data_IF_717489923614
#
_entry.id   IF_717489923614
#
_cell.length_a   1.000
_cell.length_b   1.000
_cell.length_c   1.000
_cell.angle_alpha   90.00
_cell.angle_beta   90.00
_cell.angle_gamma   90.00
#
_symmetry.space_group_name_H-M   'P 1'
#
loop_
_entity.id
_entity.type
_entity.pdbx_description
1 polymer ?
#
# COMPACT_ATOMS: atom_id res chain seq x y z
N UNK A 1 -60.32 -21.35 32.74
CA UNK A 1 -58.90 -20.66 32.73
C UNK A 1 -58.20 -21.50 31.07
N UNK A 2 -57.89 -20.93 30.14
CA UNK A 2 -56.54 -21.78 29.79
C UNK A 2 -56.99 -21.25 27.91
N UNK A 3 -57.43 -20.17 27.09
CA UNK A 3 -57.18 -20.30 25.89
C UNK A 3 -55.39 -19.74 25.18
N UNK A 4 -54.95 -20.79 25.90
CA UNK A 4 -53.32 -21.27 24.92
C UNK A 4 -53.02 -22.30 23.95
N UNK A 5 -54.21 -22.90 23.90
CA UNK A 5 -53.92 -23.99 22.93
C UNK A 5 -54.17 -24.11 21.54
N UNK A 6 -54.51 -22.93 21.13
CA UNK A 6 -55.08 -22.90 19.27
C UNK A 6 -54.05 -22.40 18.18
N UNK A 7 -52.72 -22.09 18.98
CA UNK A 7 -51.48 -21.08 18.07
C UNK A 7 -50.43 -22.30 17.43
N UNK A 8 -50.48 -22.18 16.24
CA UNK A 8 -49.35 -22.81 15.95
C UNK A 8 -47.91 -23.39 16.78
N UNK A 9 -47.25 -24.35 16.73
CA UNK A 9 -45.84 -23.90 17.44
C UNK A 9 -45.09 -23.09 18.03
N UNK A 10 -44.89 -22.29 18.21
CA UNK A 10 -43.42 -21.04 18.29
C UNK A 10 -42.42 -21.02 17.93
N UNK A 11 -42.22 -22.61 18.79
CA UNK A 11 -40.49 -22.68 18.35
C UNK A 11 -40.15 -23.15 17.25
N UNK A 12 -41.00 -24.33 16.75
CA UNK A 12 -41.13 -24.48 14.87
C UNK A 12 -40.37 -22.63 14.22
N UNK A 13 -41.86 -22.11 14.52
CA UNK A 13 -41.63 -20.69 14.17
C UNK A 13 -40.32 -19.84 14.17
N UNK A 14 -39.98 -19.90 15.30
CA UNK A 14 -38.50 -19.41 15.45
C UNK A 14 -37.26 -20.28 14.92
N UNK A 15 -37.26 -21.85 15.03
CA UNK A 15 -36.66 -22.57 14.35
C UNK A 15 -36.79 -22.20 12.89
N UNK A 16 -37.52 -22.11 11.63
CA UNK A 16 -37.85 -21.47 10.60
C UNK A 16 -37.08 -20.29 9.79
N UNK A 17 -37.65 -18.61 11.19
CA UNK A 17 -37.14 -17.68 10.86
C UNK A 17 -35.50 -17.40 11.21
N UNK A 18 -34.84 -18.97 11.73
CA UNK A 18 -33.34 -18.68 12.45
C UNK A 18 -32.95 -19.33 11.25
N UNK A 19 -33.67 -20.36 10.47
CA UNK A 19 -32.29 -20.99 9.39
C UNK A 19 -32.80 -20.61 7.65
N UNK A 20 -34.02 -19.97 7.60
CA UNK A 20 -34.92 -19.51 6.67
C UNK A 20 -33.89 -18.53 5.67
N UNK A 21 -33.84 -18.37 4.27
CA UNK A 21 -33.49 -17.08 3.68
C UNK A 21 -34.87 -16.31 3.81
N UNK A 22 -34.13 -14.68 4.45
CA UNK A 22 -35.72 -13.69 4.19
C UNK A 22 -36.65 -13.56 3.09
N UNK A 23 -35.98 -13.75 2.11
CA UNK A 23 -37.22 -14.05 0.53
C UNK A 23 -37.83 -14.80 0.28
N UNK A 24 -37.88 -16.24 1.37
CA UNK A 24 -38.57 -17.16 1.16
C UNK A 24 -39.43 -17.46 2.48
N UNK A 25 -39.13 -16.45 3.44
CA UNK A 25 -39.43 -16.36 5.13
C UNK A 25 -40.83 -16.35 5.04
N UNK A 26 -41.48 -14.98 4.43
CA UNK A 26 -42.70 -14.91 4.89
C UNK A 26 -43.80 -15.75 3.89
N UNK A 27 -43.29 -15.87 2.63
CA UNK A 27 -43.58 -17.36 1.45
C UNK A 27 -44.02 -18.36 3.03
N UNK A 28 -42.98 -18.95 3.12
CA UNK A 28 -42.92 -20.36 3.45
C UNK A 28 -43.52 -20.11 5.25
N UNK A 29 -44.08 -19.43 5.77
CA UNK A 29 -44.22 -18.91 7.11
C UNK A 29 -46.04 -19.05 7.11
N UNK A 30 -46.08 -18.31 6.20
CA UNK A 30 -48.01 -17.81 5.68
C UNK A 30 -48.40 -19.03 5.50
N UNK A 31 -47.80 -20.09 4.22
CA UNK A 31 -48.20 -21.36 3.73
C UNK A 31 -48.61 -22.48 5.22
N UNK A 32 -47.35 -22.45 6.19
CA UNK A 32 -47.68 -23.16 7.04
C UNK A 32 -48.38 -22.73 8.28
N UNK A 33 -49.18 -21.64 8.39
CA UNK A 33 -50.08 -20.58 8.85
C UNK A 33 -51.42 -21.52 8.29
N UNK A 34 -51.39 -21.39 7.23
CA UNK A 34 -52.81 -21.53 6.63
C UNK A 34 -52.77 -22.86 6.66
N UNK A 35 -51.87 -24.02 6.07
CA UNK A 35 -51.76 -25.07 6.17
C UNK A 35 -52.34 -25.61 8.10
N UNK A 36 -52.08 -24.88 8.56
CA UNK A 36 -51.87 -25.65 10.62
C UNK A 36 -53.79 -24.52 10.56
N UNK A 37 -54.23 -23.76 10.34
CA UNK A 37 -55.56 -23.60 10.87
C UNK A 37 -56.39 -24.39 9.85
N UNK A 38 -56.02 -24.83 8.75
CA UNK A 38 -57.21 -26.00 8.04
C UNK A 38 -56.98 -27.06 8.39
N UNK A 39 -56.25 -27.92 8.89
CA UNK A 39 -55.62 -29.02 9.84
C UNK A 39 -56.27 -29.13 11.07
N UNK A 40 -57.03 -27.97 11.67
CA UNK A 40 -57.25 -27.72 13.19
C UNK A 40 -58.51 -27.66 13.10
N UNK A 41 -59.16 -27.90 12.26
CA UNK A 41 -60.67 -28.07 11.83
C UNK A 41 -61.30 -29.12 10.80
N UNK A 42 -60.17 -29.74 10.66
CA UNK A 42 -60.02 -31.20 10.05
C UNK A 42 -59.72 -32.43 10.86
N UNK A 43 -58.67 -32.02 11.61
CA UNK A 43 -58.02 -32.92 12.60
C UNK A 43 -57.96 -32.38 14.36
N UNK A 44 -57.26 -33.77 15.23
CA UNK A 44 -56.98 -33.29 16.30
C UNK A 44 -55.91 -31.90 16.46
N UNK A 45 -55.71 -31.22 17.51
CA UNK A 45 -54.69 -30.35 17.75
C UNK A 45 -53.18 -30.89 17.50
N UNK A 46 -53.19 -31.89 18.52
CA UNK A 46 -51.30 -32.66 18.51
C UNK A 46 -51.81 -33.00 17.16
N UNK A 47 -52.32 -33.12 16.20
CA UNK A 47 -51.97 -33.82 14.64
C UNK A 47 -51.70 -32.56 13.94
N UNK A 48 -52.15 -31.45 13.96
CA UNK A 48 -51.72 -30.29 13.26
C UNK A 48 -50.36 -29.66 13.72
N UNK A 49 -49.96 -30.23 15.08
CA UNK A 49 -48.92 -29.22 15.46
C UNK A 49 -47.49 -30.68 15.18
N UNK A 50 -47.60 -31.69 15.42
CA UNK A 50 -46.77 -32.80 14.77
C UNK A 50 -46.49 -32.60 13.18
N UNK A 51 -47.66 -32.27 12.61
CA UNK A 51 -47.70 -31.96 10.87
C UNK A 51 -46.95 -30.75 10.70
N UNK A 52 -47.10 -29.71 11.21
CA UNK A 52 -46.57 -28.74 11.25
C UNK A 52 -44.81 -28.27 11.85
N UNK A 53 -44.70 -29.50 12.62
CA UNK A 53 -43.20 -29.77 13.19
C UNK A 53 -42.38 -30.21 11.76
N UNK A 54 -43.06 -31.84 11.25
CA UNK A 54 -42.85 -31.86 10.05
C UNK A 54 -42.32 -31.24 9.28
N UNK A 55 -43.00 -30.74 8.07
CA UNK A 55 -42.97 -29.63 7.37
C UNK A 55 -42.28 -28.80 7.68
N UNK A 56 -41.88 -28.20 8.87
CA UNK A 56 -40.91 -27.02 8.67
C UNK A 56 -39.09 -27.72 8.61
N UNK A 57 -39.32 -28.94 9.56
CA UNK A 57 -37.77 -29.95 9.40
C UNK A 57 -37.78 -30.20 7.77
N UNK A 58 -38.69 -30.73 6.91
CA UNK A 58 -38.31 -30.90 5.46
C UNK A 58 -38.50 -29.45 4.85
N UNK A 59 -38.03 -28.14 5.35
CA UNK A 59 -37.66 -27.09 4.51
C UNK A 59 -36.08 -26.96 5.09
N UNK A 60 -35.63 -27.83 5.82
CA UNK A 60 -33.84 -27.74 5.98
C UNK A 60 -33.13 -28.56 4.66
N UNK A 61 -33.38 -27.67 4.00
CA UNK A 61 -32.69 -27.85 2.72
C UNK A 61 -31.47 -27.16 2.41
N UNK A 62 -30.44 -27.20 1.53
CA UNK A 62 -28.95 -26.47 1.96
C UNK A 62 -29.64 -25.49 0.82
N UNK A 63 -30.32 -25.18 0.37
CA UNK A 63 -30.77 -24.16 -0.87
C UNK A 63 -31.55 -23.00 0.33
N UNK A 64 -32.17 -23.22 1.25
CA UNK A 64 -33.13 -22.75 1.53
C UNK A 64 -32.57 -21.98 2.94
N UNK A 65 -31.42 -22.80 3.17
CA UNK A 65 -30.73 -22.02 4.34
C UNK A 65 -30.07 -21.11 4.55
N UNK A 66 -29.81 -19.91 4.95
CA UNK A 66 -29.37 -18.93 5.01
C UNK A 66 -28.10 -18.78 4.44
N UNK A 67 -27.42 -18.28 3.54
CA UNK A 67 -25.69 -18.20 3.52
C UNK A 67 -25.48 -19.32 2.61
N UNK A 68 -26.66 -19.92 1.87
CA UNK A 68 -26.22 -20.58 1.03
C UNK A 68 -25.58 -20.09 -0.08
N UNK A 69 -23.92 -20.72 -0.13
CA UNK A 69 -22.92 -20.76 -1.07
C UNK A 69 -22.67 -19.40 -2.05
N UNK A 70 -22.38 -18.36 -1.59
CA UNK A 70 -21.67 -17.45 -1.90
C UNK A 70 -20.30 -17.58 -2.64
N UNK A 71 -20.08 -18.43 -3.80
CA UNK A 71 -18.83 -19.04 -4.40
C UNK A 71 -18.33 -17.49 -5.61
N UNK A 72 -17.52 -16.96 -4.32
CA UNK A 72 -16.65 -15.87 -5.07
C UNK A 72 -16.45 -15.83 -6.70
N UNK A 73 -17.38 -15.75 -7.65
CA UNK A 73 -17.00 -15.30 -8.93
C UNK A 73 -15.76 -14.41 -9.10
N UNK A 74 -14.80 -15.17 -9.19
CA UNK A 74 -13.84 -14.30 -9.73
C UNK A 74 -13.70 -13.66 -10.83
N UNK A 75 -14.61 -12.45 -10.77
CA UNK A 75 -14.33 -11.54 -11.95
C UNK A 75 -12.97 -11.25 -13.00
N UNK A 76 -11.99 -12.05 -12.96
CA UNK A 76 -10.80 -12.58 -13.82
C UNK A 76 -11.80 -12.43 -15.44
N UNK A 77 -12.22 -12.60 -15.89
CA UNK A 77 -13.15 -12.30 -16.81
C UNK A 77 -13.47 -10.96 -17.61
N UNK A 78 -14.04 -9.95 -16.36
CA UNK A 78 -14.30 -9.05 -16.62
C UNK A 78 -13.01 -7.77 -16.57
N UNK A 79 -12.30 -7.82 -15.99
CA UNK A 79 -10.74 -7.16 -16.23
C UNK A 79 -10.22 -7.94 -17.55
N UNK A 80 -10.30 -8.73 -18.17
CA UNK A 80 -9.43 -9.27 -19.20
C UNK A 80 -10.48 -8.44 -20.35
N UNK A 81 -11.45 -8.15 -20.25
CA UNK A 81 -12.92 -7.27 -20.95
C UNK A 81 -12.59 -5.74 -21.07
N UNK A 82 -12.44 -5.46 -19.78
CA UNK A 82 -12.49 -4.24 -19.81
C UNK A 82 -10.84 -3.47 -20.29
N UNK A 83 -9.84 -4.14 -20.27
CA UNK A 83 -8.59 -4.27 -20.93
C UNK A 83 -8.42 -4.09 -22.22
N UNK A 84 -8.80 -4.89 -23.11
CA UNK A 84 -9.65 -5.17 -24.30
C UNK A 84 -10.26 -4.19 -24.78
N UNK A 85 -11.60 -4.09 -24.26
CA UNK A 85 -12.03 -3.07 -24.47
C UNK A 85 -11.09 -1.78 -24.89
N UNK A 86 -10.60 -1.19 -23.34
CA UNK A 86 -9.30 0.45 -23.07
C UNK A 86 -8.84 -0.26 -24.63
N UNK A 87 -8.05 -1.25 -25.02
CA UNK A 87 -6.83 -0.85 -25.83
C UNK A 87 -7.81 -0.70 -27.59
N UNK A 88 -8.73 -1.68 -27.76
CA UNK A 88 -9.21 -1.11 -28.92
C UNK A 88 -9.64 0.03 -28.95
N UNK A 89 -9.87 0.85 -27.74
CA UNK A 89 -10.52 2.65 -27.61
C UNK A 89 -8.99 3.31 -28.52
N UNK A 90 -7.80 2.79 -27.56
CA UNK A 90 -6.63 3.35 -27.60
C UNK A 90 -6.22 3.41 -29.21
N UNK A 91 -6.38 2.21 -29.50
CA UNK A 91 -6.11 2.11 -31.14
C UNK A 91 -7.09 3.10 -32.17
N UNK A 92 -8.02 3.39 -31.53
CA UNK A 92 -8.99 3.65 -33.04
C UNK A 92 -8.69 5.45 -32.26
N UNK A 93 -8.24 5.62 -31.62
CA UNK A 93 -8.41 7.48 -30.81
C UNK A 93 -7.07 7.71 -30.81
N UNK A 94 -6.28 7.12 -32.31
CA UNK A 94 -4.38 7.66 -31.86
C UNK A 94 -4.16 8.81 -31.14
N UNK A 95 -4.82 10.00 -31.92
CA UNK A 95 -3.82 11.11 -31.68
C UNK A 95 -4.31 11.80 -30.37
N UNK A 96 -5.20 11.79 -30.20
CA UNK A 96 -5.85 11.02 -28.68
C UNK A 96 -4.93 10.62 -27.61
N UNK A 97 -5.08 9.66 -27.83
CA UNK A 97 -4.33 8.77 -27.08
C UNK A 97 -2.63 8.88 -26.82
N UNK A 98 -2.11 9.62 -28.38
CA UNK A 98 -0.57 9.59 -27.83
C UNK A 98 -0.56 10.89 -27.54
N UNK A 99 -1.23 12.21 -27.47
CA UNK A 99 -1.16 12.87 -27.01
C UNK A 99 -1.20 12.94 -25.49
N UNK A 100 -2.22 12.02 -24.71
CA UNK A 100 -2.34 11.97 -22.98
C UNK A 100 -1.52 11.01 -22.52
N UNK A 101 -1.20 10.02 -23.56
CA UNK A 101 -0.20 8.75 -22.99
C UNK A 101 1.53 9.76 -23.10
N UNK A 102 1.53 10.14 -24.28
CA UNK A 102 2.90 10.69 -24.49
C UNK A 102 3.02 11.64 -23.22
N UNK A 103 2.12 12.90 -22.92
CA UNK A 103 2.31 13.79 -22.23
C UNK A 103 2.44 13.30 -21.04
N UNK A 104 2.02 12.44 -20.28
CA UNK A 104 1.88 11.90 -19.22
C UNK A 104 3.65 11.24 -18.81
N UNK A 105 3.67 10.50 -19.87
CA UNK A 105 4.95 9.40 -19.95
C UNK A 105 6.19 10.48 -20.03
N UNK A 106 6.26 11.55 -20.84
CA UNK A 106 6.71 12.51 -20.83
C UNK A 106 6.84 13.55 -19.30
N UNK A 107 6.18 13.77 -18.70
CA UNK A 107 6.14 14.22 -17.67
C UNK A 107 6.77 13.60 -16.44
N UNK A 108 5.77 12.17 -16.48
CA UNK A 108 7.03 11.22 -15.46
C UNK A 108 8.74 11.33 -15.66
N UNK A 109 8.94 11.26 -17.20
CA UNK A 109 10.25 11.01 -17.43
C UNK A 109 11.39 11.86 -16.62
N UNK A 110 11.14 13.21 -16.90
CA UNK A 110 11.34 14.04 -16.48
C UNK A 110 11.15 14.15 -14.80
N UNK A 111 10.24 14.02 -14.06
CA UNK A 111 10.08 13.76 -12.49
C UNK A 111 10.93 12.95 -12.37
N UNK A 112 11.32 11.87 -12.77
CA UNK A 112 12.11 10.81 -12.28
C UNK A 112 13.24 11.38 -12.44
N UNK A 113 14.02 11.58 -14.25
CA UNK A 113 16.01 12.71 -13.84
C UNK A 113 15.72 13.06 -13.09
N UNK A 114 14.69 14.05 -12.56
CA UNK A 114 15.04 15.85 -11.43
C UNK A 114 15.40 14.80 -10.11
N UNK A 115 14.37 13.30 -10.20
CA UNK A 115 14.41 13.03 -8.48
C UNK A 115 16.13 12.22 -8.76
N UNK A 116 16.53 11.36 -9.62
CA UNK A 116 17.72 10.68 -9.98
C UNK A 116 18.51 11.63 -9.51
N UNK A 117 18.59 12.97 -10.06
CA UNK A 117 19.82 13.45 -9.81
C UNK A 117 19.73 14.09 -9.06
N UNK A 118 18.91 14.59 -7.76
CA UNK A 118 18.57 15.03 -6.64
C UNK A 118 19.06 14.32 -5.55
N UNK A 119 18.70 12.44 -6.13
CA UNK A 119 19.17 11.13 -5.31
C UNK A 119 20.81 11.26 -5.35
N UNK A 120 21.09 11.42 -6.49
CA UNK A 120 22.86 11.52 -6.87
C UNK A 120 23.09 12.85 -6.08
N UNK A 121 22.72 13.86 -6.00
CA UNK A 121 23.31 15.14 -5.26
C UNK A 121 23.94 14.70 -3.88
N UNK A 122 22.11 14.49 -3.01
CA UNK A 122 21.92 14.32 -1.90
C UNK A 122 23.24 13.16 -0.91
N UNK A 123 23.04 12.45 -2.25
CA UNK A 123 24.09 10.75 -1.89
C UNK A 123 25.80 10.97 -1.81
N UNK A 124 25.64 12.21 -2.78
CA UNK A 124 27.48 12.07 -2.87
C UNK A 124 28.56 11.86 -1.84
N UNK A 125 28.07 12.53 -0.71
CA UNK A 125 29.40 12.67 -0.32
C UNK A 125 29.09 11.51 1.32
N UNK A 126 28.28 10.50 1.02
CA UNK A 126 27.62 9.15 1.99
C UNK A 126 28.39 8.15 1.60
N UNK A 127 29.75 8.12 0.55
CA UNK A 127 30.03 6.64 0.48
C UNK A 127 31.29 6.56 1.65
N UNK A 128 31.55 7.51 2.54
CA UNK A 128 32.30 7.13 3.28
C UNK A 128 31.52 6.80 4.75
N UNK A 129 31.93 5.34 5.32
CA UNK A 129 32.04 4.96 6.71
C UNK A 129 32.47 6.18 7.37
N UNK A 130 31.43 6.74 8.29
CA UNK A 130 31.47 7.94 9.36
C UNK A 130 31.78 9.27 8.32
N UNK A 131 30.81 9.79 7.53
CA UNK A 131 30.66 10.65 6.85
C UNK A 131 30.54 11.60 7.44
N UNK A 132 29.25 11.48 8.50
CA UNK A 132 28.73 12.75 9.59
C UNK A 132 30.58 12.82 10.05
N UNK A 133 31.03 12.34 10.58
CA UNK A 133 32.71 12.86 11.20
C UNK A 133 33.48 13.18 10.23
N UNK A 134 33.53 13.42 9.21
CA UNK A 134 34.58 13.51 8.28
C UNK A 134 34.59 15.50 7.85
N UNK A 135 35.54 16.09 8.21
CA UNK A 135 35.45 17.66 8.03
C UNK A 135 36.52 18.00 7.15
N UNK A 136 35.83 18.91 6.27
CA UNK A 136 37.26 19.53 5.15
C UNK A 136 37.80 21.00 5.98
N UNK A 137 38.55 21.10 6.61
CA UNK A 137 39.19 22.46 7.22
C UNK A 137 39.78 23.65 5.55
N UNK A 138 38.55 24.68 5.81
CA UNK A 138 38.96 25.77 5.04
C UNK A 138 39.38 26.92 5.08
N UNK A 139 39.81 27.76 4.80
CA UNK A 139 40.38 29.56 5.01
C UNK A 139 39.43 30.23 4.49
N UNK A 140 38.66 30.79 4.78
CA UNK A 140 38.51 32.60 4.26
C UNK A 140 39.09 33.25 4.45
N UNK A 141 39.64 34.30 3.08
CA UNK A 141 40.15 35.43 3.04
C UNK A 141 39.54 36.15 2.50
N UNK A 142 39.76 38.11 3.08
CA UNK A 142 38.50 38.91 2.72
C UNK A 142 39.72 39.49 1.90
N UNK A 143 39.14 39.89 0.84
CA UNK A 143 39.82 40.68 -0.16
C UNK A 143 39.35 41.33 -1.23
N UNK A 144 39.48 43.04 -0.81
CA UNK A 144 39.17 44.24 -1.13
C UNK A 144 37.51 43.85 -1.25
N UNK A 145 37.11 44.04 0.47
CA UNK A 145 35.89 43.70 0.92
C UNK A 145 34.94 42.29 0.48
N UNK A 146 35.17 41.29 -0.17
CA UNK A 146 35.08 40.29 -0.65
C UNK A 146 35.60 38.89 0.31
N UNK A 147 34.79 38.30 0.63
CA UNK A 147 35.44 37.03 1.16
C UNK A 147 35.27 35.52 0.53
N UNK A 148 36.76 35.40 0.42
CA UNK A 148 37.04 33.98 -0.56
C UNK A 148 36.96 33.01 0.24
N UNK A 149 37.02 31.56 0.14
CA UNK A 149 36.50 30.68 1.05
C UNK A 149 37.76 29.53 -0.07
N UNK A 150 38.86 29.14 0.72
CA UNK A 150 39.58 28.43 0.03
C UNK A 150 39.88 26.96 0.48
N UNK A 151 40.48 25.97 -0.23
CA UNK A 151 41.11 24.69 0.26
C UNK A 151 42.33 24.63 0.50
N UNK A 152 43.20 25.56 -0.03
CA UNK A 152 44.65 24.96 -0.02
C UNK A 152 45.39 25.86 1.39
N UNK A 153 45.85 24.98 2.01
CA UNK A 153 46.09 25.91 3.28
C UNK A 153 47.60 25.63 3.43
N UNK A 154 48.13 26.26 4.48
CA UNK A 154 49.53 26.67 4.72
C UNK A 154 49.87 25.08 5.34
N UNK A 155 51.19 24.20 4.50
CA UNK A 155 51.59 23.06 5.41
C UNK A 155 51.58 22.86 6.46
N UNK A 156 51.86 23.88 7.42
CA UNK A 156 52.11 24.22 9.01
C UNK A 156 51.18 23.56 9.41
N UNK A 157 49.60 23.92 9.05
CA UNK A 157 48.38 24.22 9.69
C UNK A 157 48.08 22.36 9.79
N UNK A 158 48.40 21.67 9.03
CA UNK A 158 48.61 20.18 9.17
C UNK A 158 49.26 19.58 10.42
N UNK A 159 50.62 20.09 10.60
CA UNK A 159 50.72 20.10 11.99
C UNK A 159 50.33 20.49 13.59
N UNK A 160 50.10 21.80 13.32
CA UNK A 160 48.91 22.14 14.31
C UNK A 160 48.27 21.98 14.82
N UNK A 161 46.97 21.35 13.63
CA UNK A 161 46.08 20.83 14.17
C UNK A 161 46.04 19.54 14.74
N UNK A 162 47.17 18.77 14.57
CA UNK A 162 47.69 17.46 15.34
C UNK A 162 48.26 17.36 16.60
N UNK A 163 48.78 18.42 16.84
CA UNK A 163 50.10 18.76 18.21
C UNK A 163 49.16 19.64 18.99
N UNK A 164 47.93 20.70 18.65
CA UNK A 164 47.31 21.40 19.41
C UNK A 164 45.51 21.18 19.44
N UNK A 165 45.22 20.62 18.88
CA UNK A 165 44.04 20.21 18.26
C UNK A 165 43.45 18.47 18.65
N UNK A 166 44.38 17.85 19.02
CA UNK A 166 44.89 16.40 18.14
C UNK A 166 43.15 15.48 18.85
N UNK A 167 43.26 16.06 20.40
CA UNK A 167 42.15 15.53 21.30
C UNK A 167 40.59 15.80 20.42
N UNK A 168 40.53 16.45 19.20
CA UNK A 168 39.08 16.87 18.83
C UNK A 168 39.49 16.15 17.36
N UNK A 169 40.72 15.12 16.57
CA UNK A 169 40.77 14.84 15.71
C UNK A 169 41.17 12.79 15.63
N UNK A 170 40.64 12.42 15.37
CA UNK A 170 41.97 10.79 15.36
C UNK A 170 42.56 10.78 14.05
N UNK A 171 42.32 11.50 12.89
CA UNK A 171 43.07 11.61 11.54
C UNK A 171 43.24 12.84 11.10
N UNK A 172 44.51 13.32 10.70
CA UNK A 172 44.49 14.50 9.87
C UNK A 172 45.12 14.58 8.81
N UNK A 173 44.53 14.25 7.39
CA UNK A 173 45.28 14.04 6.17
C UNK A 173 45.18 15.32 5.44
N UNK A 174 46.52 15.77 5.26
CA UNK A 174 46.94 16.39 3.84
C UNK A 174 47.28 16.73 2.93
N UNK A 175 46.75 17.10 1.47
CA UNK A 175 46.61 16.54 0.13
C UNK A 175 47.50 17.32 -0.59
N UNK A 176 48.21 17.72 -1.33
CA UNK A 176 48.72 18.50 -2.35
C UNK A 176 47.65 17.82 -3.74
N UNK A 177 47.40 19.25 -4.61
CA UNK A 177 47.35 19.15 -5.61
C UNK A 177 47.93 18.21 -6.60
N UNK A 178 47.25 16.86 -7.76
CA UNK A 178 47.53 16.43 -8.55
C UNK A 178 48.48 16.69 -9.88
N UNK A 179 48.54 17.77 -9.42
CA UNK A 179 49.61 18.41 -10.78
C UNK A 179 50.82 18.02 -11.00
N UNK A 180 51.36 17.69 -12.49
CA UNK A 180 52.84 17.30 -12.87
C UNK A 180 53.69 18.39 -11.76
N UNK A 181 54.41 17.57 -10.85
CA UNK A 181 55.29 18.27 -10.45
C UNK A 181 56.66 17.31 -10.95
N UNK A 182 57.85 19.00 -10.86
CA UNK A 182 58.94 18.97 -11.30
C UNK A 182 59.73 19.13 -9.97
N UNK A 183 60.36 17.27 -10.29
CA UNK A 183 61.17 16.93 -9.01
C UNK A 183 62.52 18.06 -9.68
N UNK A 184 63.19 18.79 -8.66
CA UNK A 184 64.55 19.70 -8.80
C UNK A 184 65.36 18.27 -7.55
N UNK A 185 66.33 18.27 -8.31
CA UNK A 185 67.79 17.73 -7.96
C UNK A 185 68.17 18.53 -6.99
N UNK A 186 68.53 18.31 -5.74
CA UNK A 186 69.02 19.20 -4.47
C UNK A 186 70.06 19.59 -5.05
N UNK A 187 71.05 19.77 -5.70
CA UNK A 187 72.21 20.28 -6.15
C UNK A 187 71.99 21.89 -7.14
N UNK A 188 70.86 21.96 -7.79
CA UNK A 188 71.05 23.53 -8.23
C UNK A 188 69.71 24.35 -8.29
N UNK A 189 70.37 25.28 -6.87
CA UNK A 189 69.18 26.47 -6.45
C UNK A 189 68.32 27.15 -7.65
N UNK A 190 67.35 27.37 -7.79
CA UNK A 190 66.45 27.84 -8.46
C UNK A 190 66.35 29.22 -8.35
N UNK A 191 66.66 29.80 -9.37
CA UNK A 191 66.24 31.64 -9.35
C UNK A 191 64.46 31.45 -9.20
#
# INVERSE_FOLDING_TARGET
MSQRSNIPPKLAQKLLQWFLKDDLLEEVLGDLEEKFELEKETYSLSKARRNYWYQVIKYIRPFAIRGSFNHPQKNLTMIKNYLKIGFRRLKRNKVYSALNIGGLSVGLAVAMLIGLWLYHELTFNDYHTNHDQIARVMQHKTRDGVKITRAPLPFPVGKELREVYGDNFETVVMSSWTWGHVLGDEDKGVL
#
